data_IF_405716318419
#
_entry.id   IF_405716318419
#
_cell.length_a   1.000
_cell.length_b   1.000
_cell.length_c   1.000
_cell.angle_alpha   90.00
_cell.angle_beta   90.00
_cell.angle_gamma   90.00
#
_symmetry.space_group_name_H-M   'P 1'
#
loop_
_entity.id
_entity.type
_entity.pdbx_description
1 polymer ?
#
# COMPACT_ATOMS: atom_id res chain seq x y z
N UNK A 1 -9.45 -18.12 -14.42
CA UNK A 1 -9.83 -19.05 -12.93
C UNK A 1 -9.52 -18.07 -12.07
N UNK A 2 -9.58 -17.09 -11.66
CA UNK A 2 -9.40 -16.45 -10.40
C UNK A 2 -8.97 -16.46 -9.07
N UNK A 3 -7.45 -16.30 -9.12
CA UNK A 3 -6.77 -16.56 -8.07
C UNK A 3 -6.99 -16.10 -6.62
N UNK A 4 -7.18 -16.35 -5.58
CA UNK A 4 -7.72 -15.61 -4.80
C UNK A 4 -6.24 -15.05 -4.64
N UNK A 5 -6.83 -13.36 -3.84
CA UNK A 5 -5.89 -12.28 -3.66
C UNK A 5 -4.55 -12.69 -2.31
N UNK A 6 -5.06 -13.41 -1.91
CA UNK A 6 -4.32 -14.44 -0.72
C UNK A 6 -3.09 -15.09 -1.50
N UNK A 7 -2.96 -15.68 -2.51
CA UNK A 7 -2.23 -16.40 -3.27
C UNK A 7 -1.11 -15.56 -4.20
N UNK A 8 -1.75 -13.78 -4.08
CA UNK A 8 -0.03 -13.21 -5.07
C UNK A 8 0.56 -12.35 -4.16
N UNK A 9 0.88 -12.86 -2.87
CA UNK A 9 2.22 -12.66 -1.75
C UNK A 9 2.31 -11.51 -1.31
N UNK A 10 1.18 -10.20 -1.77
CA UNK A 10 1.07 -8.72 -1.62
C UNK A 10 0.85 -8.82 -0.39
N UNK A 11 2.41 -9.12 0.58
CA UNK A 11 2.11 -8.01 2.21
C UNK A 11 2.18 -6.68 1.68
N UNK A 12 0.93 -6.45 1.63
CA UNK A 12 0.69 -4.73 1.72
C UNK A 12 0.64 -4.78 2.96
N UNK A 13 1.90 -4.21 4.11
CA UNK A 13 1.76 -4.03 5.08
C UNK A 13 1.35 -2.47 5.51
N UNK A 14 0.18 -2.12 6.70
CA UNK A 14 -0.30 -1.05 7.09
C UNK A 14 0.10 -0.59 8.50
N UNK A 15 1.27 0.76 8.80
CA UNK A 15 1.08 0.86 10.55
C UNK A 15 1.43 2.61 10.78
N UNK A 16 0.62 2.34 11.98
CA UNK A 16 0.76 4.02 12.48
C UNK A 16 0.97 3.89 13.92
N UNK A 17 1.22 4.96 14.24
CA UNK A 17 1.20 5.52 15.70
C UNK A 17 0.60 5.21 16.58
N UNK A 18 -0.24 4.39 17.87
CA UNK A 18 -1.11 4.87 18.63
C UNK A 18 -1.45 6.06 18.69
N UNK A 19 -3.02 6.23 18.65
CA UNK A 19 -3.47 7.69 19.32
C UNK A 19 -3.64 8.15 20.92
N UNK A 20 -3.32 6.95 21.57
CA UNK A 20 -3.53 7.31 23.00
C UNK A 20 -1.89 7.78 23.59
N UNK A 21 -2.28 9.18 24.19
CA UNK A 21 -1.06 10.08 24.30
C UNK A 21 -0.02 9.37 25.18
N UNK A 22 -0.24 8.42 26.61
CA UNK A 22 0.60 7.58 27.22
C UNK A 22 1.38 6.18 26.36
N UNK A 23 0.78 6.34 25.01
CA UNK A 23 1.04 5.10 23.98
C UNK A 23 1.83 5.17 23.26
N UNK A 24 2.84 4.59 23.24
CA UNK A 24 3.97 4.74 22.11
C UNK A 24 4.19 3.20 21.00
N UNK A 25 2.88 2.47 21.27
CA UNK A 25 3.03 1.15 20.45
C UNK A 25 2.46 1.67 19.46
N UNK A 26 2.61 0.65 18.43
CA UNK A 26 2.72 0.69 16.93
C UNK A 26 1.84 -0.25 16.29
N UNK A 27 0.31 0.08 15.77
CA UNK A 27 -0.40 -0.81 14.97
C UNK A 27 -0.32 -1.13 13.87
N UNK A 28 -0.27 -2.49 13.53
CA UNK A 28 0.31 -2.92 12.46
C UNK A 28 -0.90 -4.21 11.80
N UNK A 29 -1.41 -4.47 10.76
CA UNK A 29 -2.23 -5.10 10.17
C UNK A 29 -2.10 -5.02 8.75
N UNK A 30 -2.44 -6.44 7.72
CA UNK A 30 -2.62 -6.43 6.76
C UNK A 30 -3.52 -5.84 5.76
N UNK A 31 -3.30 -5.56 5.07
CA UNK A 31 -4.39 -4.45 3.84
C UNK A 31 -5.61 -5.50 3.74
N UNK A 32 -5.02 -6.42 3.09
CA UNK A 32 -6.34 -7.70 3.13
C UNK A 32 -7.36 -8.10 3.94
N UNK A 33 -6.69 -7.84 5.49
CA UNK A 33 -7.51 -7.94 6.37
C UNK A 33 -9.12 -7.16 6.66
N UNK A 34 -8.45 -5.96 6.00
CA UNK A 34 -9.83 -4.69 6.31
C UNK A 34 -10.89 -5.65 5.36
N UNK A 35 -11.06 -6.01 4.54
CA UNK A 35 -12.25 -7.01 3.72
C UNK A 35 -12.95 -7.65 4.58
N UNK A 36 -12.59 -7.89 5.72
CA UNK A 36 -13.34 -8.81 6.93
C UNK A 36 -14.70 -7.66 7.12
N UNK A 37 -15.95 -8.58 7.65
CA UNK A 37 -16.93 -7.31 8.18
C UNK A 37 -16.81 -6.69 9.63
N UNK A 38 -16.01 -7.24 10.19
CA UNK A 38 -15.57 -6.88 11.69
C UNK A 38 -14.09 -6.59 11.63
N UNK A 39 -13.55 -6.28 10.66
CA UNK A 39 -12.19 -5.64 11.04
C UNK A 39 -12.40 -4.64 12.08
N UNK A 40 -11.27 -4.69 13.12
CA UNK A 40 -10.35 -3.40 14.16
C UNK A 40 -9.28 -3.78 13.66
N UNK A 41 -8.66 -2.48 13.59
CA UNK A 41 -7.11 -2.58 13.96
C UNK A 41 -7.04 -2.58 15.62
N UNK A 42 -6.26 -3.18 16.67
CA UNK A 42 -6.17 -3.38 17.51
C UNK A 42 -5.01 -2.74 17.89
N UNK A 43 -4.51 -1.67 18.89
CA UNK A 43 -2.78 -0.96 19.28
C UNK A 43 -2.13 -2.44 20.17
N UNK A 44 -1.49 -3.12 19.87
CA UNK A 44 -0.93 -4.25 20.67
C UNK A 44 -0.79 -3.73 22.39
N UNK A 45 -0.31 -2.69 22.43
CA UNK A 45 0.06 -2.21 24.03
C UNK A 45 -0.26 -2.07 24.94
N UNK A 46 -1.78 -1.20 24.41
CA UNK A 46 -2.71 -0.25 25.26
C UNK A 46 -4.17 -1.00 24.81
N UNK A 47 -4.39 -1.96 23.73
CA UNK A 47 -5.98 -2.77 23.72
C UNK A 47 -6.45 -1.38 22.82
N UNK A 48 -6.47 -0.56 22.72
CA UNK A 48 -7.20 0.40 22.02
C UNK A 48 -8.09 -0.15 20.99
N UNK A 49 -8.82 -0.26 20.39
CA UNK A 49 -9.74 -0.61 18.87
C UNK A 49 -9.65 1.01 18.11
N UNK A 50 -9.45 0.92 17.11
CA UNK A 50 -10.00 1.54 15.55
C UNK A 50 -10.67 0.77 15.02
N UNK A 51 -11.86 1.76 14.77
CA UNK A 51 -12.94 1.35 13.65
C UNK A 51 -12.76 2.13 12.59
N UNK A 52 -12.69 1.54 11.80
CA UNK A 52 -12.45 1.92 10.09
C UNK A 52 -13.29 2.63 9.54
N UNK A 53 -13.99 3.70 9.76
CA UNK A 53 -15.18 4.21 9.09
C UNK A 53 -15.15 3.63 6.96
N UNK A 54 -16.38 3.75 6.26
CA UNK A 54 -16.61 3.13 5.23
C UNK A 54 -15.83 4.03 4.20
N UNK A 55 -15.71 5.23 4.27
CA UNK A 55 -14.64 6.13 3.34
C UNK A 55 -13.49 5.83 3.66
N UNK A 56 -12.70 5.42 4.69
CA UNK A 56 -11.57 4.66 4.78
C UNK A 56 -11.45 3.33 4.26
N UNK A 57 -12.26 2.63 4.24
CA UNK A 57 -12.33 1.19 3.86
C UNK A 57 -12.34 1.30 2.59
N UNK A 58 -12.72 1.91 2.04
CA UNK A 58 -13.38 2.20 0.91
C UNK A 58 -12.10 2.60 -0.19
N UNK A 59 -11.52 3.48 0.60
CA UNK A 59 -9.93 4.36 0.20
C UNK A 59 -9.15 3.03 0.17
N UNK A 60 -9.06 2.41 1.32
CA UNK A 60 -7.97 1.11 1.42
C UNK A 60 -8.29 0.12 0.76
N UNK A 61 -9.66 -0.70 0.58
CA UNK A 61 -9.80 -1.15 -0.69
C UNK A 61 -9.29 -1.07 -2.10
N UNK A 62 -9.63 0.41 -2.48
CA UNK A 62 -8.92 0.39 -3.89
C UNK A 62 -7.37 0.67 -4.03
N UNK A 63 -7.32 0.90 -2.54
CA UNK A 63 -5.63 0.82 -2.98
C UNK A 63 -5.50 -0.85 -2.98
N UNK A 64 -5.57 -1.48 -2.21
CA UNK A 64 -5.38 -2.88 -2.41
C UNK A 64 -5.67 -3.63 -3.91
N UNK A 65 -6.67 -3.05 -4.54
CA UNK A 65 -6.89 -3.29 -5.75
C UNK A 65 -5.79 -2.62 -6.98
N UNK A 66 -5.23 -1.48 -6.86
CA UNK A 66 -4.40 -0.89 -7.16
C UNK A 66 -2.94 -2.15 -7.30
N UNK A 67 -2.25 -2.14 -5.76
CA UNK A 67 -1.09 -3.56 -5.72
C UNK A 67 -1.53 -4.20 -6.57
N UNK A 68 -2.78 -5.17 -6.56
CA UNK A 68 -2.99 -6.21 -7.17
C UNK A 68 -3.06 -6.35 -8.98
N UNK A 69 -3.62 -5.21 -9.46
CA UNK A 69 -3.29 -4.63 -10.36
C UNK A 69 -2.00 -4.18 -11.32
N UNK A 70 -1.28 -3.95 -10.54
CA UNK A 70 0.50 -3.62 -10.37
C UNK A 70 0.73 -4.95 -10.64
N UNK A 71 0.74 -5.58 -9.54
CA UNK A 71 1.87 -7.21 -9.71
C UNK A 71 1.38 -7.90 -11.42
N UNK A 72 0.05 -7.84 -11.45
CA UNK A 72 -0.73 -8.63 -12.42
C UNK A 72 0.29 -7.93 -13.93
N UNK A 73 0.81 -6.81 -14.17
CA UNK A 73 0.88 -6.09 -15.21
C UNK A 73 2.72 -6.29 -15.05
N UNK A 74 2.93 -6.58 -13.68
CA UNK A 74 4.86 -6.47 -13.64
C UNK A 74 5.38 -6.79 -15.30
N UNK A 75 4.96 -7.47 -16.03
CA UNK A 75 5.81 -7.74 -17.01
C UNK A 75 5.76 -6.82 -17.82
N UNK A 76 4.52 -6.64 -18.58
CA UNK A 76 4.28 -5.32 -18.98
C UNK A 76 5.14 -3.79 -18.41
N UNK A 77 5.34 -3.68 -16.99
CA UNK A 77 5.50 -2.66 -16.56
C UNK A 77 7.01 -2.60 -16.25
N UNK A 78 7.70 -4.01 -16.52
CA UNK A 78 8.94 -3.88 -17.22
C UNK A 78 9.31 -3.69 -18.40
N UNK A 79 9.13 -3.63 -19.27
CA UNK A 79 8.76 -3.06 -20.96
C UNK A 79 8.36 -1.55 -21.14
N UNK A 80 7.26 -1.03 -20.08
CA UNK A 80 6.89 -0.29 -20.12
C UNK A 80 7.88 1.44 -19.78
N UNK A 81 7.68 2.53 -20.14
CA UNK A 81 8.34 3.90 -20.10
C UNK A 81 7.32 4.94 -20.36
N UNK A 82 7.80 5.89 -19.32
CA UNK A 82 7.05 7.04 -19.11
C UNK A 82 8.04 8.05 -19.91
N UNK A 83 7.54 8.95 -21.14
CA UNK A 83 7.77 9.71 -21.90
C UNK A 83 7.57 11.09 -20.83
N UNK A 84 8.32 11.74 -20.80
CA UNK A 84 8.34 13.29 -20.65
C UNK A 84 8.86 14.09 -21.28
N UNK A 85 8.46 15.22 -22.03
CA UNK A 85 9.10 16.12 -22.34
C UNK A 85 9.26 17.10 -21.69
N UNK A 86 10.80 17.30 -21.80
CA UNK A 86 11.52 18.91 -21.09
C UNK A 86 12.09 19.14 -22.19
N UNK A 87 12.36 20.67 -21.89
CA UNK A 87 13.15 21.52 -22.75
C UNK A 87 13.79 21.21 -23.55
N UNK A 88 14.87 20.58 -23.33
CA UNK A 88 16.14 19.93 -23.71
C UNK A 88 15.56 18.60 -24.88
N UNK A 89 14.60 18.15 -24.86
CA UNK A 89 13.57 16.91 -25.57
C UNK A 89 12.92 15.67 -24.78
N UNK A 90 12.85 14.31 -24.78
CA UNK A 90 12.18 13.58 -24.81
C UNK A 90 13.12 12.65 -23.48
N UNK A 91 12.37 12.83 -22.70
CA UNK A 91 13.55 11.71 -21.19
C UNK A 91 12.61 10.56 -21.28
N UNK A 92 13.07 9.49 -21.28
CA UNK A 92 12.16 7.66 -21.10
C UNK A 92 12.99 7.75 -19.66
N UNK A 93 11.15 7.47 -18.63
CA UNK A 93 11.81 6.96 -17.19
C UNK A 93 10.87 5.29 -17.71
N UNK A 94 11.77 4.42 -16.84
CA UNK A 94 11.29 2.91 -17.04
C UNK A 94 10.33 2.83 -15.35
N UNK A 95 9.34 2.41 -16.46
CA UNK A 95 8.40 2.17 -15.31
C UNK A 95 8.48 1.18 -13.82
N UNK A 96 9.51 0.00 -14.48
CA UNK A 96 10.70 -0.33 -13.72
C UNK A 96 11.47 0.18 -12.44
N UNK A 97 11.44 1.07 -12.74
CA UNK A 97 12.08 2.25 -11.61
C UNK A 97 11.21 2.96 -10.74
N UNK A 98 9.67 3.18 -10.99
CA UNK A 98 8.87 3.04 -9.88
C UNK A 98 8.16 2.54 -9.33
N UNK A 99 7.99 0.52 -9.55
CA UNK A 99 8.06 -0.39 -9.23
C UNK A 99 8.79 -0.91 -7.78
N UNK A 100 10.48 -0.48 -7.93
CA UNK A 100 11.00 -1.53 -7.47
C UNK A 100 11.86 -0.16 -5.97
N UNK A 101 11.39 1.23 -6.47
CA UNK A 101 11.37 2.19 -5.45
C UNK A 101 9.67 2.81 -4.86
N UNK A 102 9.04 2.28 -5.12
CA UNK A 102 7.51 2.66 -4.65
C UNK A 102 7.31 2.62 -3.17
N UNK A 103 8.05 3.66 -2.68
CA UNK A 103 7.71 3.78 -1.10
C UNK A 103 6.15 4.36 -0.97
N UNK A 104 4.81 3.57 -1.58
CA UNK A 104 3.77 4.61 -1.48
C UNK A 104 3.38 4.70 -0.15
N UNK A 105 3.24 6.36 -0.24
CA UNK A 105 2.44 6.76 1.16
C UNK A 105 1.19 7.56 0.66
N UNK A 106 0.47 6.66 1.41
CA UNK A 106 -1.10 7.71 1.31
C UNK A 106 -1.06 8.86 3.16
N UNK A 107 -1.54 9.69 2.56
CA UNK A 107 -1.73 10.50 3.88
C UNK A 107 -3.63 10.23 4.21
N UNK A 108 -3.86 9.72 5.36
CA UNK A 108 -5.59 10.28 5.50
C UNK A 108 -5.52 10.84 6.81
N UNK A 109 -6.79 11.57 6.68
CA UNK A 109 -7.39 11.74 8.10
C UNK A 109 -8.18 10.98 9.14
N UNK A 110 -7.88 10.52 9.97
CA UNK A 110 -8.42 9.48 10.75
C UNK A 110 -8.38 10.14 12.24
N UNK A 111 -10.18 10.29 12.68
CA UNK A 111 -10.40 11.10 13.99
C UNK A 111 -9.84 12.13 14.20
N UNK A 112 -9.65 13.38 13.27
CA UNK A 112 -9.08 14.29 13.14
C UNK A 112 -7.74 14.70 13.03
N UNK A 113 -6.20 13.46 12.98
CA UNK A 113 -5.23 13.25 12.93
C UNK A 113 -4.94 13.10 11.44
N UNK A 114 -3.97 13.72 10.49
CA UNK A 114 -3.24 12.85 9.24
C UNK A 114 -2.19 11.79 9.70
N UNK A 115 -2.57 10.82 9.18
CA UNK A 115 -1.83 9.94 9.31
C UNK A 115 -1.16 9.23 8.20
N UNK A 116 0.11 8.91 7.93
CA UNK A 116 1.06 8.69 6.92
C UNK A 116 0.62 6.60 6.99
N UNK A 117 0.09 6.61 6.62
CA UNK A 117 0.31 5.31 5.76
C UNK A 117 1.47 4.21 4.70
N UNK A 118 2.36 3.70 5.03
CA UNK A 118 3.28 3.14 4.48
C UNK A 118 2.81 1.76 4.06
N UNK A 119 2.97 1.91 2.60
CA UNK A 119 2.57 0.79 2.25
C UNK A 119 3.89 -0.07 1.25
N UNK A 120 4.40 -0.77 2.23
CA UNK A 120 5.62 -2.05 2.19
C UNK A 120 4.84 -2.92 0.83
N UNK A 121 5.18 -2.90 -0.29
CA UNK A 121 5.21 -3.55 -1.57
C UNK A 121 6.36 -4.36 -1.04
N UNK A 122 6.91 -5.58 -0.91
CA UNK A 122 8.13 -6.39 -1.26
C UNK A 122 8.37 -6.59 -2.93
N UNK A 123 9.51 -5.77 -3.70
CA UNK A 123 10.08 -6.00 -4.65
C UNK A 123 9.72 -7.08 -5.24
N UNK A 124 9.50 -7.01 -6.66
CA UNK A 124 9.62 -8.03 -7.42
C UNK A 124 10.99 -8.10 -7.56
N UNK A 125 11.23 -9.65 -7.55
CA UNK A 125 12.82 -10.05 -7.49
C UNK A 125 14.19 -9.28 -8.19
N UNK A 126 15.08 -8.89 -7.95
CA UNK A 126 16.11 -7.69 -8.37
C UNK A 126 16.67 -8.83 -9.77
N UNK A 127 16.07 -9.89 -9.46
CA UNK A 127 15.97 -10.75 -11.18
C UNK A 127 14.46 -10.60 -12.44
N UNK A 128 13.75 -9.95 -11.63
CA UNK A 128 12.55 -9.74 -12.39
C UNK A 128 12.99 -8.21 -13.66
N UNK A 129 14.04 -7.88 -13.77
CA UNK A 129 15.05 -6.48 -14.42
C UNK A 129 15.53 -6.91 -14.85
N UNK A 130 16.08 -7.25 -15.90
CA UNK A 130 17.00 -7.71 -16.82
C UNK A 130 16.80 -7.05 -18.21
#
# INVERSE_FOLDING_TARGET
MSRPASQLGAKAQIDFHCFSPECDGVVKFNLADIAGRDFQAVCPKCHRSYALDSGLKDKLGRMLELIIAIRKAEDILGDSNVSVNVAGGEVKIPYALLLTRLNTLITLEVGGRKVDFHLWVEPASPDTFR
#
